data_IF_298705679652
#
_entry.id   IF_298705679652
#
_cell.length_a   1.000
_cell.length_b   1.000
_cell.length_c   1.000
_cell.angle_alpha   90.00
_cell.angle_beta   90.00
_cell.angle_gamma   90.00
#
_symmetry.space_group_name_H-M   'P 1'
#
loop_
_entity.id
_entity.type
_entity.pdbx_description
1 polymer ?
#
# COMPACT_ATOMS: atom_id res chain seq x y z
N UNK A 1 1.77 -17.97 -11.44
CA UNK A 1 2.05 -16.78 -12.28
C UNK A 1 0.05 -16.14 -12.39
N UNK A 2 -0.54 -14.76 -11.54
CA UNK A 2 -1.33 -14.48 -11.52
C UNK A 2 -1.83 -13.43 -12.57
N UNK A 3 -2.55 -13.59 -13.33
CA UNK A 3 -2.99 -12.24 -14.60
C UNK A 3 -4.30 -11.32 -14.22
N UNK A 4 -3.82 -10.22 -13.98
CA UNK A 4 -5.32 -9.15 -13.58
C UNK A 4 -5.39 -8.20 -14.78
N UNK A 5 -6.57 -7.98 -15.07
CA UNK A 5 -6.37 -6.94 -15.92
C UNK A 5 -7.38 -5.48 -15.29
N UNK A 6 -6.05 -4.78 -15.18
CA UNK A 6 -6.08 -3.41 -14.50
C UNK A 6 -7.46 -2.12 -14.78
N UNK A 7 -7.79 -2.81 -16.21
CA UNK A 7 -9.25 -2.25 -16.90
C UNK A 7 -10.58 -2.57 -15.86
N UNK A 8 -10.71 -3.74 -15.14
CA UNK A 8 -11.72 -4.09 -14.88
C UNK A 8 -12.26 -3.35 -13.68
N UNK A 9 -13.48 -3.27 -13.59
CA UNK A 9 -14.78 -2.03 -12.71
C UNK A 9 -14.58 -0.83 -13.12
N UNK A 10 -14.07 -0.20 -12.32
CA UNK A 10 -13.62 0.95 -11.92
C UNK A 10 -11.98 1.59 -12.44
N UNK A 11 -10.90 0.37 -13.43
CA UNK A 11 -10.07 0.75 -13.69
C UNK A 11 -8.97 1.20 -12.52
N UNK A 12 -9.36 1.54 -11.18
CA UNK A 12 -8.57 2.24 -10.32
C UNK A 12 -7.38 1.73 -9.88
N UNK A 13 -6.81 2.86 -9.32
CA UNK A 13 -5.30 2.28 -8.63
C UNK A 13 -5.49 1.13 -7.65
N UNK A 14 -6.61 1.62 -7.05
CA UNK A 14 -6.60 0.27 -6.13
C UNK A 14 -6.23 -1.05 -6.14
N UNK A 15 -6.38 -1.46 -7.37
CA UNK A 15 -6.44 -2.69 -7.99
C UNK A 15 -4.61 -3.08 -8.23
N UNK A 16 -4.05 -1.90 -9.10
CA UNK A 16 -2.34 -2.19 -9.15
C UNK A 16 -2.23 -2.65 -7.33
N UNK A 17 -2.61 -1.86 -6.23
CA UNK A 17 -2.28 -1.79 -5.00
C UNK A 17 -2.56 -3.25 -4.27
N UNK A 18 -3.49 -3.44 -4.60
CA UNK A 18 -4.21 -5.13 -4.38
C UNK A 18 -3.64 -6.25 -4.74
N UNK A 19 -3.40 -6.02 -6.12
CA UNK A 19 -2.77 -6.76 -6.94
C UNK A 19 -1.48 -7.56 -6.34
N UNK A 20 -0.48 -6.26 -6.17
CA UNK A 20 0.90 -6.28 -5.99
C UNK A 20 0.83 -6.58 -4.77
N UNK A 21 0.39 -6.13 -3.55
CA UNK A 21 0.13 -7.06 -2.11
C UNK A 21 0.01 -7.98 -2.15
N UNK A 22 -1.41 -8.64 -2.66
CA UNK A 22 -1.65 -9.92 -2.99
C UNK A 22 -0.14 -11.21 -3.52
N UNK A 23 -0.19 -10.47 -4.68
CA UNK A 23 1.45 -11.56 -4.90
C UNK A 23 2.57 -11.60 -3.98
N UNK A 24 2.98 -10.30 -3.56
CA UNK A 24 3.67 -10.33 -2.56
C UNK A 24 3.45 -11.40 -1.61
N UNK A 25 2.39 -11.39 -0.95
CA UNK A 25 2.08 -12.25 -0.13
C UNK A 25 1.31 -14.05 0.05
N UNK A 26 1.67 -13.83 -1.43
CA UNK A 26 1.04 -14.94 -2.49
C UNK A 26 2.78 -15.97 -2.73
N UNK A 27 3.79 -15.38 -2.75
CA UNK A 27 5.03 -15.10 -3.38
C UNK A 27 4.67 -16.00 -4.59
N UNK A 28 3.38 -15.24 -5.44
CA UNK A 28 3.51 -15.91 -7.13
C UNK A 28 3.79 -14.41 -7.61
N UNK A 29 3.87 -14.87 -8.90
CA UNK A 29 4.43 -14.04 -10.15
C UNK A 29 2.91 -13.33 -10.53
N UNK A 30 2.80 -11.92 -10.70
CA UNK A 30 1.73 -11.55 -11.22
C UNK A 30 1.81 -10.67 -12.52
N UNK A 31 1.27 -10.78 -13.22
CA UNK A 31 0.80 -9.79 -15.08
C UNK A 31 -0.01 -9.01 -15.12
N UNK A 32 -0.06 -7.89 -14.78
CA UNK A 32 -1.27 -7.00 -14.22
C UNK A 32 -1.00 -6.53 -15.62
N UNK A 33 -2.49 -6.20 -16.92
CA UNK A 33 -2.27 -5.21 -17.73
C UNK A 33 -3.25 -3.65 -17.83
N UNK A 34 -3.55 -3.27 -18.76
CA UNK A 34 -4.54 -2.12 -19.21
C UNK A 34 -4.32 -1.42 -17.31
N UNK A 35 -3.45 -1.25 -17.13
CA UNK A 35 -3.44 -0.37 -15.78
C UNK A 35 -3.91 0.95 -16.10
N UNK A 36 -5.29 0.92 -15.16
CA UNK A 36 -5.87 2.36 -15.21
C UNK A 36 -6.34 3.11 -16.29
N UNK A 37 -6.62 2.15 -17.08
CA UNK A 37 -7.00 2.48 -18.78
C UNK A 37 -8.51 3.44 -19.05
N UNK A 38 -9.01 2.74 -17.88
CA UNK A 38 -10.53 3.47 -17.86
C UNK A 38 -10.25 4.85 -16.72
N UNK A 39 -9.41 5.74 -16.62
CA UNK A 39 -9.21 6.60 -16.00
C UNK A 39 -8.65 8.37 -17.12
N UNK A 40 -8.73 9.06 -16.84
CA UNK A 40 -8.32 10.26 -17.52
C UNK A 40 -6.81 10.57 -17.65
N UNK A 41 -5.92 9.78 -16.92
CA UNK A 41 -4.65 9.99 -16.82
C UNK A 41 -4.37 8.00 -17.16
N UNK A 42 -4.23 7.63 -18.13
CA UNK A 42 -4.40 6.45 -17.60
C UNK A 42 -2.51 5.49 -16.81
N UNK A 43 -2.43 4.42 -17.27
CA UNK A 43 -1.25 3.54 -16.61
C UNK A 43 -0.43 4.15 -14.90
N UNK A 44 0.75 3.71 -14.24
CA UNK A 44 1.32 3.94 -13.15
C UNK A 44 1.49 5.83 -12.75
N UNK A 45 0.36 5.49 -11.72
CA UNK A 45 1.21 7.08 -11.08
C UNK A 45 2.36 7.34 -10.01
N UNK A 46 3.03 8.35 -9.39
CA UNK A 46 4.09 8.13 -8.34
C UNK A 46 3.66 7.43 -7.70
N UNK A 47 2.45 7.33 -6.46
CA UNK A 47 1.98 6.78 -5.99
C UNK A 47 1.93 5.23 -6.06
N UNK A 48 1.53 4.60 -7.27
CA UNK A 48 0.88 3.49 -7.72
C UNK A 48 2.68 3.07 -7.57
N UNK A 49 3.27 3.54 -8.94
CA UNK A 49 4.85 2.56 -8.77
C UNK A 49 5.49 2.98 -7.57
N UNK A 50 5.59 3.96 -6.77
CA UNK A 50 6.04 3.84 -5.07
C UNK A 50 5.76 3.00 -4.07
N UNK A 51 4.40 2.70 -4.28
CA UNK A 51 3.89 0.88 -3.72
C UNK A 51 4.31 0.11 -4.29
N UNK A 52 4.20 -0.03 -5.90
CA UNK A 52 5.17 -1.64 -6.15
C UNK A 52 6.52 -1.57 -5.65
N UNK A 53 7.40 -0.48 -6.18
CA UNK A 53 8.53 -0.28 -5.57
C UNK A 53 9.25 -1.15 -4.07
N UNK A 54 8.16 -0.52 -3.30
CA UNK A 54 8.00 -0.50 -2.11
C UNK A 54 8.06 -2.18 -1.92
N UNK A 55 6.65 -2.30 -2.18
CA UNK A 55 6.92 -4.05 -1.88
C UNK A 55 8.11 -5.11 -3.00
N UNK A 56 8.54 -4.53 -3.87
CA UNK A 56 9.37 -4.76 -4.20
C UNK A 56 10.62 -5.01 -3.57
N UNK A 57 11.51 -4.01 -2.97
CA UNK A 57 12.30 -3.95 -1.91
C UNK A 57 12.01 -4.73 -1.06
N UNK A 58 10.79 -4.63 -0.23
CA UNK A 58 10.41 -5.39 0.87
C UNK A 58 10.71 -6.70 0.81
N UNK A 59 10.06 -7.16 -0.61
CA UNK A 59 10.54 -8.53 -0.94
C UNK A 59 11.52 -9.47 -1.37
N UNK A 60 12.50 -8.23 -2.08
CA UNK A 60 13.46 -8.41 -3.09
C UNK A 60 13.25 -8.98 -3.80
N UNK A 61 12.32 -8.61 -4.68
CA UNK A 61 11.60 -8.57 -5.62
C UNK A 61 12.22 -8.54 -6.92
N UNK A 62 12.13 -8.62 -8.01
CA UNK A 62 12.49 -7.98 -9.67
C UNK A 62 10.37 -7.15 -10.26
N UNK A 63 10.64 -6.08 -10.80
CA UNK A 63 10.22 -5.57 -11.16
C UNK A 63 10.15 -4.92 -12.70
N UNK A 64 9.49 -5.23 -13.33
CA UNK A 64 9.57 -4.96 -15.31
C UNK A 64 8.52 -3.95 -15.79
N UNK A 65 8.78 -2.83 -16.70
CA UNK A 65 7.42 -2.13 -16.72
C UNK A 65 7.23 -0.95 -15.78
N UNK A 66 7.95 -1.43 -14.75
CA UNK A 66 8.52 -0.29 -13.01
C UNK A 66 8.29 1.06 -13.42
N UNK A 67 7.38 2.10 -14.64
CA UNK A 67 7.50 3.50 -14.96
C UNK A 67 6.51 4.32 -14.89
N UNK A 68 6.36 5.49 -14.85
CA UNK A 68 5.11 6.45 -14.69
C UNK A 68 4.90 6.18 -16.19
N UNK A 69 3.24 6.44 -16.08
CA UNK A 69 2.63 5.98 -17.14
C UNK A 69 3.00 5.15 -17.83
N UNK A 70 3.54 3.87 -17.38
CA UNK A 70 3.26 2.42 -17.44
C UNK A 70 1.58 1.50 -17.52
N UNK A 71 1.35 0.90 -18.55
CA UNK A 71 0.62 0.23 -18.82
C UNK A 71 0.15 -1.13 -18.55
N UNK A 72 1.40 -1.41 -18.10
CA UNK A 72 1.77 -3.18 -17.92
C UNK A 72 2.52 -3.20 -16.86
N UNK A 73 2.83 -4.45 -15.85
CA UNK A 73 4.20 -4.82 -15.31
C UNK A 73 3.77 -6.30 -14.97
N UNK A 74 5.24 -6.81 -14.84
CA UNK A 74 5.46 -7.83 -14.05
C UNK A 74 6.17 -7.73 -12.89
N UNK A 75 5.82 -8.24 -11.74
CA UNK A 75 5.94 -8.23 -10.95
C UNK A 75 6.16 -9.61 -10.52
N UNK A 76 7.42 -9.95 -9.83
CA UNK A 76 8.05 -11.22 -9.33
C UNK A 76 8.61 -11.08 -7.74
N UNK A 77 8.26 -11.81 -6.64
CA UNK A 77 7.79 -12.01 -5.28
C UNK A 77 9.99 -12.14 -5.15
N UNK A 78 10.66 -12.20 -4.39
CA UNK A 78 12.14 -12.56 -4.15
C UNK A 78 11.95 -13.97 -3.06
N UNK A 79 10.77 -14.21 -2.71
CA UNK A 79 10.49 -15.73 -1.90
C UNK A 79 10.38 -15.23 0.01
N UNK A 80 11.01 -13.93 0.08
CA UNK A 80 10.70 -13.65 1.86
C UNK A 80 10.37 -12.14 2.22
N UNK A 81 9.68 -11.77 3.04
CA UNK A 81 9.42 -10.41 3.16
C UNK A 81 10.37 -10.13 4.71
N UNK A 82 11.40 -8.96 4.08
CA UNK A 82 12.46 -8.35 4.80
C UNK A 82 11.51 -7.35 5.76
N UNK A 83 12.16 -8.14 7.36
CA UNK A 83 11.51 -7.04 8.16
C UNK A 83 12.46 -5.53 8.22
N UNK A 84 11.98 -4.68 9.54
CA UNK A 84 12.86 -3.14 9.45
C UNK A 84 12.21 -2.21 9.19
N UNK A 85 12.79 -1.00 9.29
CA UNK A 85 12.74 0.17 8.79
C UNK A 85 13.14 0.65 7.41
N UNK A 86 11.97 1.37 6.96
CA UNK A 86 12.02 1.88 5.27
C UNK A 86 11.41 3.45 5.17
N UNK A 87 12.14 3.84 4.55
CA UNK A 87 11.75 5.94 4.06
C UNK A 87 11.75 5.66 2.41
N UNK A 88 10.29 5.76 2.65
CA UNK A 88 10.27 5.97 1.01
C UNK A 88 9.38 7.55 1.16
N UNK A 89 9.71 8.02 -0.34
CA UNK A 89 9.08 9.39 -0.76
C UNK A 89 8.63 9.46 -1.97
N UNK A 90 7.43 9.36 -2.40
CA UNK A 90 6.34 9.33 -3.31
C UNK A 90 6.44 10.72 -3.98
N UNK A 91 7.55 11.69 -4.27
CA UNK A 91 8.06 12.97 -4.93
C UNK A 91 6.62 13.97 -5.18
N UNK A 92 5.87 13.44 -4.50
CA UNK A 92 4.45 14.56 -4.98
C UNK A 92 3.58 14.87 -4.04
N UNK A 93 2.31 15.10 -4.09
CA UNK A 93 1.16 14.90 -3.01
C UNK A 93 0.99 13.66 -3.21
N UNK A 94 1.11 12.80 -3.64
CA UNK A 94 0.52 11.62 -3.92
C UNK A 94 -0.05 10.58 -2.51
N UNK A 95 -0.71 10.04 -2.71
CA UNK A 95 -1.19 9.49 -0.61
C UNK A 95 -0.38 8.76 0.17
N UNK A 96 0.15 9.07 1.22
CA UNK A 96 0.93 8.11 1.98
C UNK A 96 -0.08 7.40 2.69
N UNK A 97 -0.92 7.75 2.96
CA UNK A 97 -2.00 6.28 3.40
C UNK A 97 -2.53 5.84 2.66
N UNK A 98 -2.93 5.44 1.10
CA UNK A 98 -2.91 4.80 0.39
C UNK A 98 -1.66 3.69 0.13
N UNK A 99 -0.70 4.34 0.05
CA UNK A 99 0.95 3.80 0.63
C UNK A 99 1.09 2.98 1.13
N UNK A 100 0.77 3.34 3.10
CA UNK A 100 0.68 2.56 3.96
C UNK A 100 -0.38 1.31 3.89
N UNK A 101 -1.74 1.70 3.55
CA UNK A 101 -2.80 0.80 3.07
C UNK A 101 -2.23 -0.49 2.54
N UNK A 102 -1.10 -0.40 1.59
CA UNK A 102 -0.73 -1.10 0.37
C UNK A 102 -0.03 -2.41 0.86
N UNK A 103 1.08 -1.55 1.88
CA UNK A 103 2.47 -2.33 2.83
C UNK A 103 1.71 -2.90 3.94
N UNK A 104 0.23 -2.44 4.53
CA UNK A 104 0.02 -2.84 5.68
C UNK A 104 -0.28 -4.25 6.21
N UNK A 105 -0.95 -5.25 4.77
CA UNK A 105 -1.13 -6.88 4.74
C UNK A 105 0.22 -7.41 4.89
N UNK A 106 0.76 -6.91 3.97
CA UNK A 106 2.10 -7.42 3.95
C UNK A 106 3.10 -7.23 5.43
N UNK A 107 3.11 -5.97 6.52
CA UNK A 107 3.73 -6.09 7.24
C UNK A 107 2.85 -6.74 8.64
N UNK A 108 1.93 -7.14 7.83
CA UNK A 108 1.28 -8.17 9.18
C UNK A 108 1.91 -9.34 9.22
N UNK A 109 2.18 -10.05 8.20
CA UNK A 109 2.48 -11.18 7.66
C UNK A 109 4.35 -11.66 7.56
N UNK A 110 4.62 -10.51 8.09
CA UNK A 110 6.70 -10.32 8.24
C UNK A 110 7.01 -11.11 8.79
N UNK A 111 8.22 -11.69 8.80
CA UNK A 111 8.91 -12.48 10.13
C UNK A 111 9.22 -11.29 11.60
N UNK A 112 8.97 -10.11 11.52
CA UNK A 112 9.52 -9.10 12.79
C UNK A 112 8.71 -7.97 12.35
N UNK A 113 9.19 -6.75 13.50
CA UNK A 113 8.58 -5.60 13.38
C UNK A 113 9.05 -4.72 12.05
N UNK A 114 8.14 -4.05 11.82
CA UNK A 114 8.41 -3.10 10.62
C UNK A 114 7.53 -1.69 10.61
N UNK A 115 8.74 -0.61 10.29
CA UNK A 115 8.64 0.65 10.58
C UNK A 115 8.42 1.30 9.30
N UNK A 116 7.61 2.15 8.32
CA UNK A 116 7.87 3.18 7.35
C UNK A 116 7.47 4.75 7.81
N UNK A 117 8.41 5.13 7.20
CA UNK A 117 8.37 6.85 7.03
C UNK A 117 8.13 6.74 5.34
N UNK A 118 6.98 7.63 5.23
CA UNK A 118 6.77 7.60 4.38
C UNK A 118 6.10 9.73 3.82
N UNK A 119 7.10 9.99 2.84
CA UNK A 119 7.19 11.31 2.42
C UNK A 119 5.75 11.60 1.06
N UNK A 120 4.87 12.86 1.36
CA UNK A 120 3.70 13.06 -0.03
C UNK A 120 2.68 13.73 0.32
N UNK A 121 1.74 13.33 -0.06
CA UNK A 121 0.39 14.05 0.78
C UNK A 121 -0.26 13.03 1.62
N UNK A 122 -0.74 13.80 3.39
CA UNK A 122 -1.52 13.42 3.87
C UNK A 122 -3.09 13.27 4.13
N UNK A 123 -3.30 15.11 3.74
CA UNK A 123 -4.32 15.42 3.40
C UNK A 123 -4.96 15.71 1.82
N UNK A 124 -5.74 15.07 1.15
CA UNK A 124 -6.01 15.30 -0.25
C UNK A 124 -7.19 14.67 -0.41
N UNK A 125 -7.60 14.43 -1.45
CA UNK A 125 -9.30 14.32 -2.33
C UNK A 125 -8.94 12.77 -2.91
N UNK A 126 -9.95 12.00 -2.31
CA UNK A 126 -9.96 10.52 -3.18
C UNK A 126 -8.71 9.27 -2.24
N UNK A 127 -8.60 9.98 -1.14
CA UNK A 127 -8.15 9.29 -0.44
C UNK A 127 -8.27 9.23 1.69
N UNK A 128 -7.87 8.00 2.28
CA UNK A 128 -8.50 8.22 3.78
C UNK A 128 -7.67 9.15 4.28
N UNK A 129 -7.85 10.64 4.82
CA UNK A 129 -6.93 11.21 5.84
C UNK A 129 -6.10 10.47 6.95
N UNK A 130 -4.76 10.75 7.30
CA UNK A 130 -4.08 10.45 8.35
C UNK A 130 -4.83 10.49 9.61
N UNK A 131 -6.00 11.22 10.02
CA UNK A 131 -7.12 11.02 10.64
C UNK A 131 -7.85 9.82 10.75
N UNK A 132 -8.21 9.47 9.58
CA UNK A 132 -8.96 8.24 9.70
C UNK A 132 -7.89 7.08 9.77
N UNK A 133 -7.16 7.27 9.52
CA UNK A 133 -5.88 5.85 9.71
C UNK A 133 -5.69 5.88 11.55
N UNK A 134 -5.59 6.34 12.36
CA UNK A 134 -5.64 6.66 13.63
C UNK A 134 -6.64 6.44 14.60
N UNK A 135 -8.04 6.91 13.99
CA UNK A 135 -8.86 7.19 14.92
C UNK A 135 -10.51 5.60 13.97
N UNK A 136 -10.38 5.56 12.85
CA UNK A 136 -11.24 4.59 12.91
C UNK A 136 -10.63 3.11 12.44
N UNK A 137 -9.64 3.49 11.04
CA UNK A 137 -8.69 2.31 10.73
C UNK A 137 -7.87 1.61 11.92
N UNK A 138 -7.02 2.13 12.49
CA UNK A 138 -6.39 1.61 13.45
C UNK A 138 -7.12 0.68 14.74
N UNK A 139 -7.97 1.58 15.65
CA UNK A 139 -9.02 0.71 16.55
C UNK A 139 -9.37 -0.35 15.60
N UNK A 140 -9.80 -0.57 14.28
CA UNK A 140 -11.02 -1.60 13.53
C UNK A 140 -9.79 -2.88 13.80
N UNK A 141 -8.46 -3.12 13.59
CA UNK A 141 -7.29 -3.55 13.18
C UNK A 141 -6.93 -3.95 14.83
N UNK A 142 -6.93 -3.40 15.75
CA UNK A 142 -7.08 -3.86 16.80
C UNK A 142 -7.32 -4.48 17.21
N UNK A 143 -9.62 -4.40 17.52
CA UNK A 143 -10.15 -6.24 17.13
C UNK A 143 -9.73 -7.02 16.48
N UNK A 144 -9.49 -6.91 15.80
CA UNK A 144 -8.51 -8.12 14.93
C UNK A 144 -7.24 -8.80 14.78
N UNK A 145 -6.59 -8.20 16.29
CA UNK A 145 -5.30 -8.70 16.78
C UNK A 145 -3.88 -7.73 16.39
N UNK A 146 -4.77 -7.04 15.38
CA UNK A 146 -3.35 -6.44 14.28
C UNK A 146 -2.85 -4.82 14.89
N UNK A 147 -1.80 -4.92 15.59
CA UNK A 147 -1.31 -3.79 15.96
C UNK A 147 -0.63 -2.75 15.15
N UNK A 148 -0.99 -1.57 14.28
CA UNK A 148 -0.79 -0.63 13.55
C UNK A 148 -0.60 0.49 14.37
N UNK A 149 0.62 0.92 14.54
CA UNK A 149 0.35 2.51 14.60
C UNK A 149 0.96 3.51 13.82
N UNK A 150 -0.20 5.01 13.63
CA UNK A 150 -0.20 5.91 12.40
C UNK A 150 0.51 7.00 13.11
N UNK A 151 1.45 7.46 12.88
CA UNK A 151 1.60 8.77 13.48
C UNK A 151 2.09 10.08 12.15
N UNK A 152 1.54 11.12 12.75
CA UNK A 152 1.65 12.68 11.96
C UNK A 152 2.63 13.11 12.12
N UNK A 153 4.04 12.94 11.35
CA UNK A 153 5.14 13.75 11.59
C UNK A 153 5.31 15.25 11.27
N UNK A 154 4.62 14.95 9.87
CA UNK A 154 4.21 16.23 9.08
C UNK A 154 3.37 16.79 8.59
N UNK A 155 2.19 17.42 8.73
CA UNK A 155 1.16 17.76 8.04
C UNK A 155 1.60 17.80 6.39
N UNK A 156 0.85 17.45 5.18
CA UNK A 156 1.03 17.42 4.07
C UNK A 156 -0.89 17.95 3.21
N UNK A 157 -0.65 18.65 2.69
CA UNK A 157 -1.64 18.97 1.57
C UNK A 157 -1.61 19.69 0.45
N UNK A 158 -1.99 18.85 -0.61
CA UNK A 158 -1.77 19.20 -1.85
C UNK A 158 -2.55 20.75 -1.80
N UNK A 159 -1.96 21.33 -3.01
CA UNK A 159 -1.47 21.06 -4.06
C UNK A 159 0.16 20.20 -3.92
N UNK A 160 1.03 20.94 -2.65
CA UNK A 160 2.39 20.46 -2.92
C UNK A 160 2.72 18.99 -2.14
N UNK A 161 1.69 18.49 -1.24
CA UNK A 161 2.12 17.42 -0.78
C UNK A 161 3.38 18.40 0.55
N UNK A 162 4.14 17.08 0.68
CA UNK A 162 5.14 17.53 1.82
C UNK A 162 5.03 17.19 3.23
N UNK A 163 4.05 16.37 3.39
CA UNK A 163 3.77 15.73 5.04
C UNK A 163 4.39 14.19 4.77
N UNK A 164 4.70 13.43 6.35
CA UNK A 164 5.17 12.77 6.74
C UNK A 164 4.30 12.02 7.48
N UNK A 165 4.24 10.28 7.22
CA UNK A 165 3.55 9.65 8.05
C UNK A 165 4.22 8.55 8.46
N UNK A 166 4.23 8.56 10.06
CA UNK A 166 4.94 7.13 9.93
C UNK A 166 4.10 5.71 10.47
N UNK A 167 4.48 4.79 10.21
CA UNK A 167 3.58 3.66 10.25
C UNK A 167 4.59 2.64 11.21
N UNK A 168 4.20 2.13 12.42
CA UNK A 168 4.10 0.69 12.94
C UNK A 168 4.22 -0.21 13.05
N UNK A 169 4.16 -1.24 12.79
CA UNK A 169 3.36 -2.39 12.18
C UNK A 169 4.49 -3.60 13.18
N UNK A 170 3.50 -4.55 13.95
CA UNK A 170 4.15 -5.91 14.84
C UNK A 170 3.49 -7.23 13.86
N UNK A 171 4.44 -7.59 13.56
CA UNK A 171 4.19 -9.03 12.68
C UNK A 171 2.78 -9.70 13.79
N UNK A 172 1.51 -10.24 12.94
CA UNK A 172 0.54 -11.03 13.60
C UNK A 172 0.98 -12.52 13.82
N UNK A 173 0.80 -12.64 15.29
CA UNK A 173 0.88 -13.93 15.74
C UNK A 173 -0.12 -15.02 15.65
N UNK A 174 -0.03 -15.85 14.79
CA UNK A 174 -0.87 -16.94 14.68
C UNK A 174 -2.05 -16.59 13.27
N UNK A 175 -3.16 -16.18 13.59
CA UNK A 175 -4.31 -16.35 12.48
C UNK A 175 -4.49 -14.98 13.36
N UNK A 176 -5.26 -13.85 12.43
CA UNK A 176 -6.06 -12.26 12.18
C UNK A 176 -7.64 -12.86 12.67
N UNK A 177 -7.81 -12.38 13.91
CA UNK A 177 -9.08 -12.66 14.47
C UNK A 177 -10.39 -11.95 13.52
N UNK A 178 -11.19 -12.94 13.58
CA UNK A 178 -12.54 -12.14 13.24
C UNK A 178 -12.62 -11.19 13.52
N UNK A 179 -13.75 -10.15 12.86
CA UNK A 179 -14.42 -9.44 13.13
C UNK A 179 -15.83 -9.44 12.81
N UNK A 180 -16.78 -8.98 13.66
CA UNK A 180 -18.29 -9.34 13.62
C UNK A 180 -18.61 -7.54 14.10
N UNK A 181 -19.66 -6.77 13.57
CA UNK A 181 -19.72 -5.35 13.80
C UNK A 181 -21.05 -5.73 12.51
N UNK A 182 -21.92 -6.54 13.21
CA UNK A 182 -23.83 -6.21 12.48
C UNK A 182 -24.39 -5.15 12.97
N UNK A 183 -23.91 -4.41 14.02
CA UNK A 183 -24.74 -3.27 14.21
C UNK A 183 -23.98 -1.81 14.46
N UNK A 184 -24.20 -0.58 14.16
CA UNK A 184 -23.47 0.60 14.72
C UNK A 184 -22.93 0.46 15.72
N UNK A 185 -23.46 0.02 17.12
CA UNK A 185 -23.16 0.21 18.61
C UNK A 185 -24.52 1.19 18.87
#
# INVERSE_FOLDING_TARGET
MIYVDGAQKSGSGTIVRFAVGLATLLGEELHLTNIRAKREKPGLRPQHLKAVQALQQICQGSLDGGEIGSKEIRFRPGGGIKSGSYDWDIGTAGSTTLLAITLLPVACFSTGAMSFKISGGLFQDFAPSAYHMQYVLSPMLSKMGITAKFSIIRPGYVPRGGGVIRVAVEPVTGKIKPIRLPDQG
#
